data_IF_337738844738
#
_entry.id   IF_337738844738
#
_cell.length_a   1.000
_cell.length_b   1.000
_cell.length_c   1.000
_cell.angle_alpha   90.00
_cell.angle_beta   90.00
_cell.angle_gamma   90.00
#
_symmetry.space_group_name_H-M   'P 1'
#
loop_
_entity.id
_entity.type
_entity.pdbx_description
1 polymer ?
#
# COMPACT_ATOMS: atom_id res chain seq x y z
N UNK A 1 32.14 7.12 15.82
CA UNK A 1 31.33 6.37 17.07
C UNK A 1 31.41 4.98 16.98
N UNK A 2 31.52 3.90 17.47
CA UNK A 2 31.72 2.51 17.66
C UNK A 2 30.43 1.89 16.95
N UNK A 3 29.69 1.49 16.05
CA UNK A 3 27.94 1.02 16.38
C UNK A 3 27.61 0.12 17.27
N UNK A 4 26.75 0.21 17.85
CA UNK A 4 25.88 -0.50 19.40
C UNK A 4 25.34 -1.92 18.25
N UNK A 5 26.46 -3.36 18.17
CA UNK A 5 25.71 -4.34 17.40
C UNK A 5 25.61 -4.88 18.82
N UNK A 6 24.41 -5.78 18.85
CA UNK A 6 24.90 -7.04 20.00
C UNK A 6 24.08 -8.30 18.84
N UNK A 7 24.41 -9.41 19.73
CA UNK A 7 24.73 -10.48 18.87
C UNK A 7 23.85 -11.58 20.08
N UNK A 8 23.10 -12.02 20.27
CA UNK A 8 22.17 -12.99 21.23
C UNK A 8 21.90 -14.40 20.95
N UNK A 9 21.82 -15.54 21.76
CA UNK A 9 21.16 -16.80 21.43
C UNK A 9 19.75 -16.56 21.57
N UNK A 10 18.78 -16.35 20.66
CA UNK A 10 17.43 -16.77 20.72
C UNK A 10 16.98 -17.94 21.10
N UNK A 11 16.83 -18.70 22.26
CA UNK A 11 16.04 -19.64 23.16
C UNK A 11 14.50 -20.09 23.11
N UNK A 12 14.11 -20.15 21.46
CA UNK A 12 12.98 -20.23 21.68
C UNK A 12 11.87 -21.07 20.57
N UNK A 13 11.02 -21.78 20.55
CA UNK A 13 10.76 -22.92 19.36
C UNK A 13 10.39 -22.47 18.41
N UNK A 14 11.16 -22.83 17.23
CA UNK A 14 11.08 -22.18 15.81
C UNK A 14 9.38 -22.30 15.52
N UNK A 15 9.41 -21.21 15.04
CA UNK A 15 8.07 -20.61 14.30
C UNK A 15 7.20 -22.08 13.57
N UNK A 16 8.10 -22.94 12.80
CA UNK A 16 7.40 -24.03 12.14
C UNK A 16 7.13 -25.32 13.28
N UNK A 17 8.02 -25.53 14.47
CA UNK A 17 7.13 -26.19 15.22
C UNK A 17 6.56 -25.82 16.31
N UNK A 18 5.65 -24.83 16.17
CA UNK A 18 4.68 -23.91 17.25
C UNK A 18 3.66 -25.06 16.74
N UNK A 19 2.55 -24.78 17.46
CA UNK A 19 1.46 -25.59 17.21
C UNK A 19 0.09 -24.93 16.44
N UNK A 20 0.23 -23.83 16.88
CA UNK A 20 -0.61 -22.88 15.93
C UNK A 20 0.30 -21.79 15.08
N UNK A 21 0.02 -21.04 14.22
CA UNK A 21 0.13 -20.13 13.17
C UNK A 21 -0.88 -19.39 12.57
N UNK A 22 -0.61 -17.87 12.78
CA UNK A 22 -1.58 -17.22 11.85
C UNK A 22 -0.93 -16.28 10.74
N UNK A 23 -0.79 -15.85 9.72
CA UNK A 23 -0.62 -15.15 8.65
C UNK A 23 -1.19 -14.44 7.90
N UNK A 24 -1.68 -12.94 7.90
CA UNK A 24 -2.33 -12.12 6.89
C UNK A 24 -1.89 -11.18 6.47
N UNK A 25 -1.74 -11.69 4.73
CA UNK A 25 -1.69 -10.17 3.69
C UNK A 25 -2.58 -9.81 3.28
N UNK A 26 -2.38 -8.69 3.20
CA UNK A 26 -3.27 -7.49 2.56
C UNK A 26 -2.57 -7.64 1.18
N UNK A 27 -3.54 -7.20 -0.23
CA UNK A 27 -3.02 -7.26 -1.54
C UNK A 27 -3.42 -5.78 -1.95
N UNK A 28 -2.87 -5.81 -3.08
CA UNK A 28 -2.56 -3.95 -3.71
C UNK A 28 -3.48 -3.05 -3.87
N UNK A 29 -4.45 -4.21 -4.15
CA UNK A 29 -6.06 -3.13 -4.28
C UNK A 29 -6.67 -3.07 -2.80
N UNK A 30 -6.67 -3.21 -1.84
CA UNK A 30 -6.78 -3.71 -0.26
C UNK A 30 -7.05 -2.15 -0.03
N UNK A 31 -7.61 -1.56 0.61
CA UNK A 31 -8.22 -0.06 0.82
C UNK A 31 -6.53 0.36 2.14
N UNK A 32 -6.24 -0.10 2.90
CA UNK A 32 -5.34 0.36 3.99
C UNK A 32 -4.02 0.35 2.89
N UNK A 33 -3.61 -1.08 1.92
CA UNK A 33 -2.55 -1.30 1.50
C UNK A 33 -2.66 0.02 -0.05
N UNK A 34 -3.62 0.07 -0.53
CA UNK A 34 -3.94 1.95 -1.41
C UNK A 34 -3.30 2.72 -0.54
N UNK A 35 -3.77 2.97 0.64
CA UNK A 35 -3.46 3.89 1.77
C UNK A 35 -1.79 4.17 1.86
N UNK A 36 -1.14 2.96 1.63
CA UNK A 36 0.41 2.92 1.54
C UNK A 36 1.06 2.89 0.31
N UNK A 37 0.63 2.31 -0.42
CA UNK A 37 1.02 2.91 -1.86
C UNK A 37 0.93 4.18 -2.49
N UNK A 38 -0.31 5.01 -2.11
CA UNK A 38 -0.38 6.18 -2.25
C UNK A 38 0.59 7.40 -1.67
N UNK A 39 1.17 6.94 0.09
CA UNK A 39 2.07 7.66 0.81
C UNK A 39 3.38 7.38 0.29
N UNK A 40 3.54 6.33 -0.32
CA UNK A 40 5.33 6.07 -0.66
C UNK A 40 5.30 6.36 -2.03
N UNK A 41 4.11 6.42 -2.96
CA UNK A 41 4.14 7.34 -4.22
C UNK A 41 4.38 8.31 -4.10
N UNK A 42 3.52 9.23 -3.38
CA UNK A 42 3.53 10.60 -2.72
C UNK A 42 5.30 10.90 -2.74
N UNK A 43 5.85 10.03 -1.68
CA UNK A 43 7.27 10.21 -1.21
C UNK A 43 7.96 10.44 -2.21
N UNK A 44 8.28 9.16 -2.67
CA UNK A 44 9.12 8.84 -4.36
C UNK A 44 8.97 10.61 -4.98
N UNK A 45 7.64 10.84 -5.64
CA UNK A 45 7.49 11.75 -6.38
C UNK A 45 8.05 12.93 -6.24
N UNK A 46 8.12 13.48 -4.47
CA UNK A 46 8.23 14.50 -3.86
C UNK A 46 10.06 14.85 -3.83
N UNK A 47 10.59 13.08 -3.91
CA UNK A 47 11.77 13.05 -3.73
C UNK A 47 12.49 13.40 -5.06
N UNK A 48 11.94 12.66 -6.17
CA UNK A 48 11.97 13.05 -7.58
C UNK A 48 12.15 14.83 -7.53
N UNK A 49 11.38 15.60 -7.47
CA UNK A 49 11.17 16.79 -7.97
C UNK A 49 12.36 17.33 -6.80
N UNK A 50 12.12 17.19 -5.82
CA UNK A 50 13.27 17.75 -5.02
C UNK A 50 14.79 17.79 -5.59
N UNK A 51 15.14 16.37 -6.15
CA UNK A 51 16.76 16.61 -6.76
C UNK A 51 16.49 16.69 -7.74
N UNK A 52 15.45 16.85 -8.82
CA UNK A 52 15.44 17.75 -10.16
C UNK A 52 15.87 19.46 -10.22
N UNK A 53 15.57 19.96 -8.80
CA UNK A 53 15.60 21.11 -8.80
C UNK A 53 16.48 21.88 -7.84
N UNK A 54 17.15 20.84 -7.22
CA UNK A 54 18.00 21.23 -6.03
C UNK A 54 18.80 20.02 -5.22
N UNK A 55 19.16 19.04 -6.67
CA UNK A 55 20.22 18.10 -6.20
C UNK A 55 20.27 16.98 -4.96
N UNK A 56 19.51 17.50 -4.29
CA UNK A 56 19.02 16.83 -2.60
C UNK A 56 17.50 16.23 -2.31
N UNK A 57 17.27 15.41 -1.58
CA UNK A 57 16.01 15.18 -0.92
C UNK A 57 16.11 16.20 -0.09
N UNK A 58 15.05 16.85 0.21
CA UNK A 58 14.48 17.98 1.12
C UNK A 58 13.07 17.39 1.97
N UNK A 59 12.84 18.01 3.28
CA UNK A 59 12.44 17.42 4.54
C UNK A 59 11.15 17.53 3.90
N UNK A 60 10.38 15.78 3.93
CA UNK A 60 8.98 15.52 3.82
C UNK A 60 8.66 14.32 4.53
N UNK A 61 7.61 13.62 5.20
CA UNK A 61 7.03 12.65 5.50
C UNK A 61 5.53 12.96 5.23
N UNK A 62 4.71 11.68 3.69
CA UNK A 62 3.90 11.56 3.24
C UNK A 62 2.92 10.25 4.11
N UNK A 63 3.24 9.78 4.82
CA UNK A 63 2.88 8.74 5.71
C UNK A 63 1.95 8.42 6.02
N UNK A 64 0.69 9.80 5.79
CA UNK A 64 -0.65 9.72 6.44
C UNK A 64 -1.74 9.85 4.97
N UNK A 65 -2.60 8.79 4.95
CA UNK A 65 -3.44 8.84 3.61
C UNK A 65 -4.17 8.30 4.68
N UNK A 66 -5.86 8.93 4.20
CA UNK A 66 -6.98 8.37 4.66
C UNK A 66 -7.91 7.93 3.61
N UNK A 67 -8.44 6.65 3.40
CA UNK A 67 -9.13 6.22 2.18
C UNK A 67 -11.10 5.70 3.00
N UNK A 68 -11.18 7.10 2.48
CA UNK A 68 -12.79 6.89 3.00
C UNK A 68 -13.70 6.34 1.67
N UNK A 69 -13.99 5.04 2.39
CA UNK A 69 -15.14 4.48 1.13
C UNK A 69 -16.14 5.44 0.66
N UNK A 70 -16.53 4.88 -0.95
CA UNK A 70 -17.57 5.69 -1.22
C UNK A 70 -18.87 4.47 -1.31
N UNK A 71 -19.81 4.72 -2.47
CA UNK A 71 -20.91 3.38 -2.31
C UNK A 71 -21.05 3.05 -4.05
N UNK A 72 -21.38 2.08 -4.03
CA UNK A 72 -21.77 1.31 -5.43
C UNK A 72 -22.47 0.32 -5.33
N UNK A 73 -23.20 0.04 -6.55
CA UNK A 73 -24.51 -1.01 -6.90
C UNK A 73 -23.88 -1.54 -7.75
N UNK A 74 -22.69 -3.06 -7.65
CA UNK A 74 -22.30 -3.83 -8.02
C UNK A 74 -23.58 -4.74 -8.56
N UNK A 75 -23.47 -5.47 -9.81
CA UNK A 75 -24.33 -6.33 -10.49
C UNK A 75 -24.12 -6.71 -11.20
N UNK A 76 -24.30 -8.11 -11.97
CA UNK A 76 -24.16 -9.34 -12.75
C UNK A 76 -23.92 -8.64 -13.98
N UNK A 77 -22.91 -8.67 -15.16
CA UNK A 77 -22.70 -8.10 -15.93
C UNK A 77 -22.67 -6.53 -16.01
N UNK A 78 -22.29 -5.89 -14.73
CA UNK A 78 -21.65 -4.60 -14.86
C UNK A 78 -23.34 -3.52 -13.81
N UNK A 79 -22.08 -2.65 -12.92
CA UNK A 79 -22.72 -2.20 -11.91
C UNK A 79 -22.91 -0.46 -11.99
N UNK A 80 -22.64 0.28 -11.13
CA UNK A 80 -22.69 1.60 -11.28
C UNK A 80 -21.90 2.30 -9.79
N UNK A 81 -20.92 2.64 -9.79
CA UNK A 81 -21.06 3.90 -8.68
C UNK A 81 -21.80 4.95 -8.31
N UNK A 82 -21.99 4.92 -7.32
CA UNK A 82 -23.44 5.72 -6.49
C UNK A 82 -22.56 6.73 -5.86
N UNK A 83 -21.54 7.05 -5.14
CA UNK A 83 -20.77 7.83 -4.61
C UNK A 83 -19.21 7.71 -5.08
N UNK A 84 -18.70 8.79 -5.40
CA UNK A 84 -17.25 7.99 -5.25
C UNK A 84 -16.53 8.06 -4.03
N UNK A 85 -15.43 7.51 -4.15
CA UNK A 85 -14.68 7.32 -2.56
C UNK A 85 -13.37 8.65 -2.41
N UNK A 86 -13.57 8.67 -1.05
CA UNK A 86 -13.04 9.92 -0.94
C UNK A 86 -11.47 10.03 -0.85
N UNK A 87 -10.16 10.28 -0.95
CA UNK A 87 -8.97 10.32 -0.71
C UNK A 87 -8.35 11.37 -0.29
N UNK A 88 -7.52 11.12 0.72
CA UNK A 88 -7.28 12.32 1.86
C UNK A 88 -5.86 11.79 2.33
N UNK A 89 -4.82 13.04 1.38
CA UNK A 89 -3.14 12.97 1.12
C UNK A 89 -2.73 13.77 2.45
N UNK A 90 -2.24 13.15 3.49
CA UNK A 90 -1.90 14.25 4.44
C UNK A 90 0.06 13.92 5.00
N UNK A 91 0.75 15.17 5.28
CA UNK A 91 1.68 14.84 5.91
C UNK A 91 1.99 16.60 6.15
N UNK A 92 3.67 16.21 6.00
CA UNK A 92 4.78 17.30 5.76
C UNK A 92 5.32 17.20 4.65
N UNK A 93 5.46 18.80 4.19
CA UNK A 93 6.82 18.67 2.73
C UNK A 93 7.39 19.82 3.09
N UNK A 94 8.82 19.99 2.71
CA UNK A 94 9.18 20.80 2.25
C UNK A 94 8.43 22.03 1.27
N UNK A 95 7.99 23.54 1.69
CA UNK A 95 6.95 23.92 0.59
C UNK A 95 7.25 25.00 0.04
N UNK A 96 8.33 25.61 0.44
CA UNK A 96 9.17 26.73 -0.16
C UNK A 96 10.92 26.73 0.11
N UNK A 97 11.85 27.18 -0.61
CA UNK A 97 12.72 26.92 -0.88
C UNK A 97 13.44 28.65 -1.46
N UNK A 98 14.06 29.38 -0.85
CA UNK A 98 14.62 30.66 -1.06
C UNK A 98 13.95 31.52 -1.68
N UNK A 99 12.50 31.57 -1.07
CA UNK A 99 11.66 32.42 -1.12
C UNK A 99 10.45 32.14 -2.59
N UNK A 100 10.72 30.82 -3.04
CA UNK A 100 10.11 30.15 -4.04
C UNK A 100 9.13 28.87 -3.83
N UNK A 101 7.78 29.02 -4.16
CA UNK A 101 7.13 28.24 -4.01
C UNK A 101 6.62 26.93 -4.87
N UNK A 102 7.01 25.71 -3.92
CA UNK A 102 7.20 24.44 -4.54
C UNK A 102 5.64 24.11 -5.13
N UNK A 103 5.51 23.21 -5.97
CA UNK A 103 4.32 22.93 -6.53
C UNK A 103 3.90 21.50 -6.05
N UNK A 104 4.39 21.55 -4.50
CA UNK A 104 4.77 19.94 -4.11
C UNK A 104 2.45 19.07 -3.95
N UNK A 105 1.81 19.98 -3.70
CA UNK A 105 0.40 19.38 -3.79
C UNK A 105 -0.04 19.01 -5.15
N UNK A 106 0.49 19.27 -5.97
CA UNK A 106 0.43 19.36 -7.48
C UNK A 106 0.97 17.86 -7.95
N UNK A 107 2.24 17.95 -7.44
CA UNK A 107 3.01 16.61 -7.61
C UNK A 107 2.46 15.58 -6.64
N UNK A 108 1.87 15.71 -5.67
CA UNK A 108 1.32 14.93 -4.90
C UNK A 108 -0.03 13.94 -5.15
N UNK A 109 -0.99 15.21 -5.88
CA UNK A 109 -2.59 14.70 -6.35
C UNK A 109 -1.48 13.80 -7.71
N UNK A 110 -0.63 14.45 -8.59
CA UNK A 110 -0.59 13.53 -10.05
C UNK A 110 0.43 12.41 -9.85
N UNK A 111 0.70 12.05 -8.90
CA UNK A 111 1.58 10.65 -7.94
C UNK A 111 0.12 10.16 -7.56
N UNK A 112 -0.85 10.14 -7.20
CA UNK A 112 -1.98 9.77 -6.32
C UNK A 112 -2.79 9.19 -7.30
N UNK A 113 -2.76 9.96 -8.43
CA UNK A 113 -3.73 9.80 -9.20
C UNK A 113 -3.05 8.63 -10.45
N UNK A 114 -2.00 8.75 -10.74
CA UNK A 114 -0.69 8.19 -11.51
C UNK A 114 -0.93 6.48 -11.03
N UNK A 115 -0.76 5.95 -9.81
CA UNK A 115 -0.47 5.03 -9.01
C UNK A 115 -2.08 4.58 -9.01
N UNK A 116 -3.18 4.88 -8.72
CA UNK A 116 -4.19 4.60 -8.53
C UNK A 116 -4.96 4.12 -9.94
N UNK A 117 -4.68 4.80 -11.41
CA UNK A 117 -4.72 4.46 -12.55
C UNK A 117 -4.12 3.22 -12.90
N UNK A 118 -2.71 3.15 -12.57
CA UNK A 118 -1.89 1.69 -12.71
C UNK A 118 -2.59 0.38 -11.91
N UNK A 119 -2.65 0.68 -10.54
CA UNK A 119 -3.29 -0.28 -9.85
C UNK A 119 -4.34 -0.63 -9.83
N UNK A 120 -5.15 -0.03 -9.66
CA UNK A 120 -6.88 -0.35 -9.75
C UNK A 120 -7.36 -0.08 -11.11
N UNK A 121 -7.05 -0.88 -12.07
CA UNK A 121 -7.02 -1.22 -13.42
C UNK A 121 -8.58 -1.34 -14.14
N UNK A 122 -9.84 -1.57 -13.20
CA UNK A 122 -11.07 -1.35 -13.52
C UNK A 122 -11.67 -0.35 -12.71
N UNK A 123 -10.94 0.71 -12.00
CA UNK A 123 -11.51 2.29 -11.67
C UNK A 123 -11.06 3.34 -12.27
N UNK A 124 -12.27 4.02 -12.55
CA UNK A 124 -12.64 5.22 -13.58
C UNK A 124 -11.83 6.69 -12.55
N UNK A 125 -10.91 6.62 -11.86
CA UNK A 125 -10.38 7.77 -10.89
C UNK A 125 -10.90 8.56 -11.11
N UNK A 126 -10.46 9.37 -12.11
CA UNK A 126 -11.22 10.97 -12.86
C UNK A 126 -13.04 11.12 -11.90
N UNK A 127 -13.94 9.80 -11.97
CA UNK A 127 -15.30 9.97 -11.53
C UNK A 127 -15.46 8.98 -10.37
N UNK A 128 -14.82 8.10 -10.14
CA UNK A 128 -15.11 7.17 -8.84
C UNK A 128 -14.28 7.44 -7.72
N UNK A 129 -13.33 7.93 -8.06
CA UNK A 129 -12.40 8.75 -6.93
C UNK A 129 -12.14 10.74 -6.46
N UNK A 130 -12.39 10.93 -5.55
CA UNK A 130 -12.31 12.85 -5.07
C UNK A 130 -10.71 12.52 -4.27
N UNK A 131 -9.90 13.24 -5.23
CA UNK A 131 -8.63 12.94 -4.50
C UNK A 131 -8.21 14.30 -3.82
N UNK A 132 -8.08 14.61 -2.92
CA UNK A 132 -7.65 15.92 -1.67
C UNK A 132 -6.20 15.87 -1.43
N UNK A 133 -6.09 16.99 -0.91
CA UNK A 133 -3.84 16.90 -0.35
C UNK A 133 -4.25 18.04 0.78
N UNK A 134 -4.06 18.02 1.61
CA UNK A 134 -3.69 18.63 2.91
C UNK A 134 -2.52 18.77 3.49
N UNK A 135 -1.44 17.81 2.62
CA UNK A 135 0.03 18.08 2.69
C UNK A 135 0.46 19.35 3.35
N UNK A 136 1.17 19.70 4.50
CA UNK A 136 0.94 21.17 4.73
C UNK A 136 2.67 21.33 5.36
N UNK A 137 3.39 22.41 5.90
CA UNK A 137 4.74 23.05 5.58
C UNK A 137 5.15 21.73 7.16
N UNK A 138 6.04 21.69 7.22
CA UNK A 138 6.99 21.20 8.32
C UNK A 138 6.87 21.93 9.52
N UNK A 139 6.82 21.81 11.26
CA UNK A 139 7.30 22.73 11.72
C UNK A 139 8.42 22.86 11.67
N UNK A 140 8.50 24.95 12.58
CA UNK A 140 10.02 25.43 12.48
C UNK A 140 10.86 24.14 12.99
N UNK A 141 10.77 23.29 14.38
CA UNK A 141 11.62 22.89 15.37
C UNK A 141 12.21 21.61 14.18
N UNK A 142 11.63 20.97 13.21
CA UNK A 142 11.98 19.52 12.50
C UNK A 142 12.95 20.24 11.32
N UNK A 143 12.61 21.56 11.08
CA UNK A 143 13.25 22.30 9.69
C UNK A 143 15.05 22.54 10.12
N UNK A 144 15.18 23.13 11.47
CA UNK A 144 16.62 22.93 12.37
C UNK A 144 17.36 21.78 11.82
N UNK A 145 16.62 20.87 12.15
CA UNK A 145 17.34 19.42 12.78
C UNK A 145 17.34 18.67 11.56
N UNK A 146 16.48 18.93 10.72
CA UNK A 146 16.70 17.88 8.86
C UNK A 146 17.60 18.70 8.25
N UNK A 147 18.76 18.36 8.10
CA UNK A 147 19.05 18.59 7.34
C UNK A 147 20.06 17.60 6.46
N UNK A 148 18.99 17.09 5.38
CA UNK A 148 19.23 15.36 4.93
C UNK A 148 20.82 15.25 4.68
N UNK A 149 21.97 16.13 4.74
CA UNK A 149 23.00 16.16 4.37
C UNK A 149 24.02 15.12 6.02
N UNK A 150 23.28 15.76 6.69
CA UNK A 150 23.81 15.07 8.54
C UNK A 150 23.44 13.31 8.69
N UNK A 151 22.26 13.17 8.10
CA UNK A 151 21.93 11.78 8.01
C UNK A 151 21.82 11.45 9.72
N UNK A 152 21.08 12.65 10.21
CA UNK A 152 20.54 12.32 11.62
C UNK A 152 19.13 11.22 11.85
N UNK A 153 18.93 10.82 12.77
CA UNK A 153 17.38 10.20 13.08
C UNK A 153 16.58 11.62 13.42
N UNK A 154 15.36 11.57 12.28
CA UNK A 154 14.01 12.14 12.73
C UNK A 154 13.30 12.16 14.19
N UNK A 155 13.35 10.77 14.23
CA UNK A 155 12.69 10.39 15.39
C UNK A 155 13.57 9.28 16.06
N UNK A 156 12.76 8.84 17.46
CA UNK A 156 13.55 8.10 18.00
C UNK A 156 12.61 6.64 17.65
N UNK A 157 12.54 5.66 17.12
CA UNK A 157 12.03 4.54 16.46
C UNK A 157 12.94 3.14 16.21
N UNK A 158 12.34 2.44 16.21
CA UNK A 158 12.98 0.87 15.85
C UNK A 158 12.65 0.25 14.65
N UNK A 159 12.96 -0.68 14.44
CA UNK A 159 13.16 -1.81 12.73
C UNK A 159 13.12 -2.69 13.17
N UNK A 160 12.29 -4.01 12.39
CA UNK A 160 12.00 -5.56 12.75
C UNK A 160 12.04 -5.71 11.90
N UNK A 161 12.87 -7.11 11.69
CA UNK A 161 12.92 -7.91 10.39
C UNK A 161 13.58 -9.26 11.18
N UNK A 162 13.15 -10.35 9.91
CA UNK A 162 13.70 -11.72 10.10
C UNK A 162 14.02 -12.56 9.20
N UNK A 163 14.40 -13.39 9.05
CA UNK A 163 14.95 -14.53 8.14
C UNK A 163 14.91 -15.72 8.51
N UNK A 164 14.98 -16.96 7.99
CA UNK A 164 14.04 -17.04 6.32
C UNK A 164 12.39 -16.85 6.84
N UNK A 165 11.37 -16.88 6.10
CA UNK A 165 9.71 -16.64 6.22
C UNK A 165 9.74 -17.96 6.40
N UNK A 166 8.74 -18.71 7.05
CA UNK A 166 8.11 -19.63 7.38
C UNK A 166 6.99 -20.24 5.86
N UNK A 167 6.68 -21.62 5.98
CA UNK A 167 6.24 -22.45 5.19
C UNK A 167 4.68 -21.38 4.83
N UNK A 168 4.20 -21.31 6.26
CA UNK A 168 2.63 -20.49 6.43
C UNK A 168 2.89 -19.08 5.48
N UNK A 169 3.73 -18.41 5.89
CA UNK A 169 4.11 -16.81 5.55
C UNK A 169 4.36 -16.92 4.49
N UNK A 170 5.07 -18.07 3.35
CA UNK A 170 5.90 -18.18 2.19
C UNK A 170 4.31 -18.17 1.38
N UNK A 171 3.71 -19.71 1.83
CA UNK A 171 2.44 -19.46 1.03
C UNK A 171 1.27 -18.30 0.51
N UNK A 172 1.30 -17.60 2.03
CA UNK A 172 0.50 -16.66 2.37
C UNK A 172 0.47 -15.27 1.52
N UNK A 173 1.78 -15.22 1.48
CA UNK A 173 2.60 -13.98 0.58
C UNK A 173 2.32 -14.68 -0.98
N UNK A 174 2.63 -15.77 -1.34
CA UNK A 174 3.00 -16.24 -2.92
C UNK A 174 1.51 -16.17 -3.53
N UNK A 175 0.57 -16.43 -2.73
CA UNK A 175 -0.88 -16.85 -2.86
C UNK A 175 -1.45 -15.86 -3.58
N UNK A 176 -1.17 -14.23 -2.64
CA UNK A 176 -1.74 -13.10 -3.17
C UNK A 176 -0.65 -12.28 -4.24
N UNK A 177 0.52 -12.59 -4.86
CA UNK A 177 1.50 -12.26 -5.45
C UNK A 177 0.71 -12.99 -7.07
N UNK A 178 0.33 -14.56 -6.98
CA UNK A 178 -0.29 -15.40 -7.63
C UNK A 178 -1.23 -14.55 -8.48
N UNK A 179 -2.29 -14.27 -7.55
CA UNK A 179 -3.92 -13.96 -8.00
C UNK A 179 -3.41 -12.24 -8.46
N UNK A 180 -2.58 -11.65 -7.90
CA UNK A 180 -2.38 -9.95 -8.21
C UNK A 180 -1.39 -10.19 -9.63
N UNK A 181 -0.70 -10.93 -9.99
CA UNK A 181 0.27 -10.98 -10.84
C UNK A 181 0.15 -11.95 -11.95
N UNK A 182 0.48 -13.40 -12.01
CA UNK A 182 0.26 -14.29 -13.64
C UNK A 182 -0.98 -14.39 -13.65
N UNK A 183 -1.76 -14.82 -12.74
CA UNK A 183 -3.89 -15.45 -13.12
C UNK A 183 -4.22 -14.44 -13.73
N UNK A 184 -3.68 -12.54 -13.30
CA UNK A 184 -4.57 -11.62 -13.89
C UNK A 184 -4.72 -11.39 -15.40
N UNK A 185 -4.01 -12.43 -16.12
CA UNK A 185 -3.77 -12.53 -17.47
C UNK A 185 -4.85 -13.33 -18.21
N UNK A 186 -5.42 -14.49 -17.32
CA UNK A 186 -6.05 -15.05 -17.64
C UNK A 186 -7.75 -15.05 -16.84
N UNK A 187 -7.27 -14.15 -15.46
CA UNK A 187 -8.80 -13.98 -15.11
C UNK A 187 -8.79 -12.14 -14.46
N UNK A 188 -9.70 -11.98 -15.75
CA UNK A 188 -10.01 -10.32 -15.59
C UNK A 188 -10.84 -10.45 -14.73
N UNK A 189 -11.92 -11.53 -14.32
CA UNK A 189 -13.12 -11.26 -13.19
C UNK A 189 -12.17 -10.75 -12.26
N UNK A 190 -11.27 -11.40 -11.67
CA UNK A 190 -10.55 -10.90 -10.16
C UNK A 190 -10.35 -9.44 -10.35
N UNK A 191 -10.81 -8.78 -9.51
CA UNK A 191 -10.05 -7.29 -8.91
C UNK A 191 -8.51 -7.44 -8.67
N UNK A 192 -8.73 -6.27 -7.78
CA UNK A 192 -7.20 -5.90 -7.21
C UNK A 192 -6.97 -6.20 -5.74
N UNK A 193 -8.10 -6.00 -5.06
CA UNK A 193 -8.18 -6.26 -3.61
C UNK A 193 -8.77 -7.78 -3.05
N UNK A 194 -7.68 -8.21 -2.94
CA UNK A 194 -7.22 -9.51 -2.52
C UNK A 194 -6.65 -9.54 -1.13
N UNK A 195 -7.36 -10.15 -0.02
CA UNK A 195 -7.18 -11.10 1.11
C UNK A 195 -6.41 -12.20 1.49
N UNK A 196 -5.58 -12.71 1.89
CA UNK A 196 -5.15 -13.80 2.24
C UNK A 196 -4.91 -13.98 3.23
N UNK A 197 -5.50 -14.74 3.74
CA UNK A 197 -5.24 -15.59 5.32
C UNK A 197 -5.12 -17.02 5.47
N UNK A 198 -3.59 -17.15 5.97
CA UNK A 198 -3.19 -18.67 6.38
C UNK A 198 -3.44 -18.61 7.58
N UNK A 199 -4.22 -20.16 8.19
CA UNK A 199 -3.90 -20.36 9.61
C UNK A 199 -3.39 -21.52 9.54
N UNK A 200 -2.36 -22.18 10.28
CA UNK A 200 -1.74 -23.24 10.64
C UNK A 200 -1.80 -23.76 12.13
N UNK A 201 -2.53 -25.11 11.68
CA UNK A 201 -2.62 -26.13 13.17
C UNK A 201 -1.85 -27.10 12.48
N UNK A 202 -0.92 -27.23 13.67
CA UNK A 202 0.17 -28.62 13.32
C UNK A 202 0.95 -28.46 11.71
N UNK A 203 0.49 -29.57 10.98
CA UNK A 203 0.28 -29.69 9.84
C UNK A 203 -0.54 -29.48 8.93
N UNK A 204 -1.42 -28.93 9.21
CA UNK A 204 -2.97 -28.29 8.44
C UNK A 204 -2.52 -27.01 8.24
N UNK A 205 -2.71 -26.70 6.79
CA UNK A 205 -2.73 -25.23 6.52
C UNK A 205 -3.83 -25.08 5.59
N UNK A 206 -4.54 -23.79 6.13
CA UNK A 206 -6.27 -23.35 5.99
C UNK A 206 -5.78 -21.85 5.19
N UNK A 207 -6.05 -21.63 3.97
CA UNK A 207 -6.04 -20.43 3.35
C UNK A 207 -7.40 -19.90 2.72
N UNK A 208 -7.96 -18.66 3.71
CA UNK A 208 -8.79 -18.57 3.33
C UNK A 208 -8.49 -16.87 2.07
N UNK A 209 -9.10 -17.11 1.20
CA UNK A 209 -8.92 -15.74 0.53
C UNK A 209 -10.16 -15.15 0.22
N UNK A 210 -10.33 -13.53 0.49
CA UNK A 210 -11.16 -12.94 0.24
C UNK A 210 -10.86 -12.77 -1.29
N UNK A 211 -11.30 -12.15 -2.16
CA UNK A 211 -10.59 -11.99 -3.99
C UNK A 211 -11.95 -10.83 -4.21
N UNK A 212 -12.00 -9.33 -4.36
CA UNK A 212 -13.00 -8.93 -5.01
C UNK A 212 -13.38 -9.28 -6.63
N UNK A 213 -14.38 -9.09 -7.11
CA UNK A 213 -14.49 -9.54 -8.36
C UNK A 213 -15.25 -8.41 -9.05
N UNK A 214 -14.70 -8.31 -10.69
CA UNK A 214 -14.94 -6.80 -11.49
C UNK A 214 -16.73 -7.63 -12.41
N UNK A 215 -17.27 -6.42 -12.07
CA UNK A 215 -18.80 -7.12 -11.99
C UNK A 215 -19.21 -7.21 -13.52
N UNK A 216 -18.70 -6.11 -14.44
CA UNK A 216 -18.98 -6.22 -15.86
C UNK A 216 -17.91 -7.69 -16.52
N UNK A 217 -17.29 -8.09 -15.79
CA UNK A 217 -16.82 -9.75 -16.55
C UNK A 217 -17.55 -10.73 -15.65
N UNK A 218 -18.23 -10.68 -15.00
CA UNK A 218 -18.86 -11.78 -14.13
C UNK A 218 -20.66 -11.56 -14.68
N UNK A 219 -21.19 -12.40 -16.07
CA UNK A 219 -22.63 -11.85 -16.26
C UNK A 219 -23.34 -12.51 -15.59
N UNK A 220 -23.25 -13.40 -14.69
CA UNK A 220 -24.31 -14.40 -14.07
C UNK A 220 -23.75 -15.01 -12.87
N UNK A 221 -24.13 -15.98 -12.01
CA UNK A 221 -24.08 -16.53 -10.44
C UNK A 221 -23.56 -17.63 -10.83
N UNK A 222 -23.41 -18.51 -11.95
CA UNK A 222 -22.60 -19.72 -12.65
C UNK A 222 -21.50 -19.54 -12.64
N UNK A 223 -21.48 -18.27 -13.41
CA UNK A 223 -19.94 -18.17 -14.40
C UNK A 223 -18.82 -17.31 -12.98
N UNK A 224 -19.37 -16.60 -12.02
CA UNK A 224 -18.68 -16.50 -10.77
C UNK A 224 -18.22 -17.41 -10.09
N UNK A 225 -19.33 -18.73 -9.67
CA UNK A 225 -18.65 -19.92 -9.14
C UNK A 225 -17.70 -20.68 -9.96
N UNK A 226 -17.63 -20.91 -11.17
CA UNK A 226 -16.42 -21.09 -12.37
C UNK A 226 -15.32 -20.69 -11.82
N UNK A 227 -15.30 -19.38 -12.18
CA UNK A 227 -13.88 -18.13 -11.57
C UNK A 227 -13.63 -18.77 -10.03
N UNK A 228 -14.22 -18.94 -8.81
CA UNK A 228 -14.01 -18.87 -7.48
C UNK A 228 -13.06 -20.86 -7.43
N UNK A 229 -13.58 -21.44 -8.03
CA UNK A 229 -13.39 -23.25 -8.48
C UNK A 229 -11.99 -23.07 -9.51
N UNK A 230 -11.59 -21.91 -10.14
CA UNK A 230 -9.97 -22.25 -11.38
C UNK A 230 -9.22 -21.48 -10.58
#
# INVERSE_FOLDING_TARGET
MARNIFVEELVHTPIEEQGDEIVERKGIGHPDSIADGLAETVSVALCKMYKERFGRILHHNTDQVEVVGGQSSPKFGGGVFLEPAYILLVGRATTMVNGVRLPYRTVAIQAAHDYLTQTCTNLNVDADVTLDCKIGQGSVDLRGLYDTQKQLANDTSFGVGFAPFSDLETVTLKTEQLINGPLKKDLKEVGQDIKVMGVRHKDDIRLTVAAAFVDKYVPDKDHYRNVVEE
#
